data_IF_079867416519
#
_entry.id   IF_079867416519
#
_cell.length_a   1.000
_cell.length_b   1.000
_cell.length_c   1.000
_cell.angle_alpha   90.00
_cell.angle_beta   90.00
_cell.angle_gamma   90.00
#
_symmetry.space_group_name_H-M   'P 1'
#
loop_
_entity.id
_entity.type
_entity.pdbx_description
1 polymer ?
#
# COMPACT_ATOMS: atom_id res chain seq x y z
N UNK A 1 6.71 -17.28 -18.41
CA UNK A 1 6.85 -15.84 -18.47
C UNK A 1 4.96 -16.08 -17.33
N UNK A 2 5.32 -15.97 -16.07
CA UNK A 2 3.95 -16.61 -14.93
C UNK A 2 3.44 -14.98 -14.63
N UNK A 3 2.46 -14.94 -15.57
CA UNK A 3 1.31 -13.88 -15.02
C UNK A 3 0.90 -13.81 -13.76
N UNK A 4 1.32 -13.06 -13.10
CA UNK A 4 1.29 -12.49 -11.78
C UNK A 4 0.34 -12.42 -11.74
N UNK A 5 -1.02 -12.39 -11.44
CA UNK A 5 -2.39 -12.17 -11.27
C UNK A 5 -2.32 -11.66 -9.97
N UNK A 6 -2.55 -10.37 -9.79
CA UNK A 6 -3.20 -9.27 -8.86
C UNK A 6 -4.19 -9.71 -7.93
N UNK A 7 -4.26 -10.06 -6.69
CA UNK A 7 -5.46 -10.32 -6.38
C UNK A 7 -6.03 -9.24 -5.34
N UNK A 8 -7.27 -8.60 -6.15
CA UNK A 8 -8.27 -7.56 -5.43
C UNK A 8 -8.50 -7.61 -3.95
N UNK A 9 -8.40 -7.18 -2.95
CA UNK A 9 -8.90 -7.19 -1.94
C UNK A 9 -9.18 -6.03 -1.14
N UNK A 10 -10.69 -6.14 -0.52
CA UNK A 10 -11.51 -5.23 0.35
C UNK A 10 -10.56 -4.56 1.29
N UNK A 11 -10.75 -3.11 1.75
CA UNK A 11 -9.75 -2.70 2.42
C UNK A 11 -10.04 -3.12 4.24
N UNK A 12 -11.26 -3.52 4.23
CA UNK A 12 -11.94 -4.10 5.50
C UNK A 12 -11.20 -5.38 6.11
N UNK A 13 -10.65 -6.21 4.66
CA UNK A 13 -9.92 -7.62 5.27
C UNK A 13 -8.50 -7.37 4.77
N UNK A 14 -8.00 -6.24 5.34
CA UNK A 14 -6.35 -5.70 5.28
C UNK A 14 -5.87 -6.26 6.63
N UNK A 15 -6.95 -6.10 7.45
CA UNK A 15 -6.32 -6.58 9.25
C UNK A 15 -6.25 -8.07 9.49
N UNK A 16 -6.39 -8.79 8.27
CA UNK A 16 -6.81 -10.22 8.58
C UNK A 16 -5.49 -11.05 7.81
N UNK A 17 -4.88 -9.88 7.35
CA UNK A 17 -3.62 -10.14 6.29
C UNK A 17 -2.48 -9.77 7.19
N UNK A 18 -1.35 -11.18 6.73
CA UNK A 18 -0.15 -10.89 7.11
C UNK A 18 1.20 -10.43 6.04
N UNK A 19 2.02 -9.19 6.60
CA UNK A 19 3.14 -8.47 5.80
C UNK A 19 4.42 -9.28 6.07
N UNK A 20 5.26 -9.18 5.29
CA UNK A 20 6.63 -9.06 5.38
C UNK A 20 7.39 -8.00 5.88
N UNK A 21 8.62 -8.79 6.29
CA UNK A 21 9.07 -7.87 7.67
C UNK A 21 10.36 -7.11 6.99
N UNK A 22 10.59 -7.86 5.79
CA UNK A 22 11.57 -7.34 4.64
C UNK A 22 10.76 -6.21 3.63
N UNK A 23 12.20 -5.33 3.34
CA UNK A 23 11.65 -4.55 2.20
C UNK A 23 11.49 -5.31 0.84
N UNK A 24 9.99 -5.10 0.09
CA UNK A 24 9.53 -5.90 -1.22
C UNK A 24 10.73 -5.24 -1.91
N UNK A 25 10.89 -3.78 -2.11
CA UNK A 25 11.23 -2.79 -3.38
C UNK A 25 12.75 -2.89 -3.39
N UNK A 26 13.79 -3.99 -4.15
CA UNK A 26 15.18 -3.68 -3.88
C UNK A 26 16.00 -2.36 -4.48
N UNK A 27 15.00 -1.30 -4.97
CA UNK A 27 15.72 -0.26 -5.85
C UNK A 27 15.28 0.60 -5.00
N UNK A 28 16.41 1.87 -4.27
CA UNK A 28 16.11 2.75 -3.46
C UNK A 28 15.36 3.93 -4.14
N UNK A 29 15.31 3.87 -5.65
CA UNK A 29 14.42 4.80 -6.45
C UNK A 29 13.38 4.18 -6.52
N UNK A 30 12.66 3.03 -6.35
CA UNK A 30 11.12 2.93 -6.55
C UNK A 30 10.89 2.45 -4.94
N UNK A 31 11.60 2.63 -4.02
CA UNK A 31 11.36 3.12 -2.77
C UNK A 31 11.06 4.70 -2.32
N UNK A 32 11.75 5.19 -3.11
CA UNK A 32 11.83 7.05 -3.30
C UNK A 32 10.35 7.45 -3.92
N UNK A 33 10.14 6.84 -4.97
CA UNK A 33 8.74 6.73 -5.70
C UNK A 33 8.01 7.06 -4.65
N UNK A 34 7.52 5.30 -3.91
CA UNK A 34 6.78 4.90 -3.36
C UNK A 34 6.24 5.82 -2.49
N UNK A 35 7.36 6.19 -1.36
CA UNK A 35 7.28 7.07 -0.46
C UNK A 35 6.62 8.86 -1.13
N UNK A 36 6.82 9.15 -2.16
CA UNK A 36 6.57 10.64 -2.77
C UNK A 36 5.14 10.33 -3.08
N UNK A 37 4.35 9.11 -3.56
CA UNK A 37 3.68 8.81 -4.20
C UNK A 37 2.14 8.57 -2.67
N UNK A 38 2.86 8.11 -1.94
CA UNK A 38 2.34 8.21 -0.19
C UNK A 38 1.75 9.22 0.15
N UNK A 39 2.69 10.25 0.04
CA UNK A 39 2.62 11.47 0.66
C UNK A 39 1.31 12.28 -0.30
N UNK A 40 1.47 11.85 -1.46
CA UNK A 40 0.28 12.39 -2.29
C UNK A 40 -0.84 12.06 -2.21
N UNK A 41 -0.91 10.77 -1.63
CA UNK A 41 -2.39 10.01 -1.65
C UNK A 41 -3.08 10.67 0.12
N UNK A 42 -1.95 10.92 0.90
CA UNK A 42 -2.20 11.14 1.81
C UNK A 42 -3.03 12.46 1.74
N UNK A 43 -2.75 13.43 1.10
CA UNK A 43 -2.80 14.69 0.51
C UNK A 43 -4.58 14.34 -0.15
N UNK A 44 -4.21 13.83 -1.05
CA UNK A 44 -5.79 13.50 -1.79
C UNK A 44 -6.73 13.14 -1.02
N UNK A 45 -6.42 12.25 0.18
CA UNK A 45 -7.20 11.82 0.66
C UNK A 45 -7.86 12.69 1.88
N UNK A 46 -7.06 13.47 2.44
CA UNK A 46 -6.97 14.50 3.61
C UNK A 46 -7.79 15.55 3.24
N UNK A 47 -7.39 16.49 1.22
CA UNK A 47 -8.12 17.25 1.31
C UNK A 47 -9.48 17.06 -0.28
N UNK A 48 -9.34 16.22 -0.33
CA UNK A 48 -10.18 15.94 -1.61
C UNK A 48 -11.15 14.39 -1.34
N UNK A 49 -11.12 13.82 -0.26
CA UNK A 49 -11.66 12.86 -0.13
C UNK A 49 -11.76 11.07 -1.05
N UNK A 50 -10.31 11.51 -1.77
CA UNK A 50 -10.41 10.49 -2.70
C UNK A 50 -9.80 9.19 -2.35
N UNK A 51 -9.57 8.03 -2.83
CA UNK A 51 -9.54 6.99 -2.31
C UNK A 51 -8.46 6.54 -3.71
N UNK A 52 -7.08 5.81 -3.24
CA UNK A 52 -6.20 5.60 -4.50
C UNK A 52 -6.19 3.73 -4.54
N UNK A 53 -5.19 3.37 -5.73
CA UNK A 53 -4.99 2.13 -5.71
C UNK A 53 -3.25 1.89 -5.55
N UNK A 54 -3.40 0.79 -3.73
CA UNK A 54 -2.62 0.50 -3.32
C UNK A 54 -1.85 -0.57 -3.38
N UNK A 55 -0.65 -0.95 -4.50
CA UNK A 55 -0.56 -2.65 -4.04
C UNK A 55 0.75 -2.94 -3.24
N UNK A 56 0.64 -4.39 -2.82
CA UNK A 56 1.70 -4.96 -1.86
C UNK A 56 1.44 -6.37 -1.69
N UNK A 57 2.74 -6.85 -1.21
CA UNK A 57 3.05 -8.21 -0.96
C UNK A 57 2.27 -8.28 0.34
N UNK A 58 1.64 -9.77 0.66
CA UNK A 58 1.93 -10.59 1.73
C UNK A 58 2.97 -11.51 2.49
N UNK A 59 2.78 -11.44 3.59
CA UNK A 59 4.14 -12.94 3.72
C UNK A 59 4.37 -13.84 2.45
N UNK A 60 3.10 -14.08 1.74
CA UNK A 60 3.46 -15.28 1.37
C UNK A 60 3.98 -15.13 -0.07
N UNK A 61 4.25 -13.79 -0.41
CA UNK A 61 4.45 -13.59 -2.04
C UNK A 61 3.81 -13.32 -2.85
N UNK A 62 2.80 -12.75 -2.22
CA UNK A 62 0.83 -12.89 -3.26
C UNK A 62 0.93 -11.37 -3.43
N UNK A 63 1.04 -10.95 -4.37
CA UNK A 63 0.67 -9.70 -4.58
C UNK A 63 -0.73 -8.94 -4.71
N UNK A 64 -1.13 -8.13 -3.65
CA UNK A 64 -2.78 -7.75 -3.79
C UNK A 64 -2.82 -6.46 -4.37
N UNK A 65 -3.86 -6.04 -4.82
CA UNK A 65 -4.37 -4.83 -4.66
C UNK A 65 -5.25 -4.01 -3.44
N UNK A 66 -5.51 -2.76 -2.92
CA UNK A 66 -7.05 -2.25 -2.60
C UNK A 66 -7.14 -1.13 -3.11
N UNK A 67 -8.57 -0.62 -2.69
CA UNK A 67 -8.48 0.66 -3.32
C UNK A 67 -8.89 1.29 -1.83
N UNK A 68 -7.94 2.38 -1.36
CA UNK A 68 -8.84 3.23 -0.31
C UNK A 68 -8.38 4.55 -0.06
N UNK A 69 -8.91 5.09 0.88
CA UNK A 69 -8.24 6.81 1.69
C UNK A 69 -6.92 6.46 2.21
N UNK A 70 -5.97 7.08 2.20
CA UNK A 70 -4.65 6.70 3.03
C UNK A 70 -5.31 7.84 4.06
N UNK A 71 -5.18 7.59 5.16
CA UNK A 71 -5.48 8.35 6.31
C UNK A 71 -4.60 8.86 7.09
N UNK A 72 -3.13 8.11 6.85
CA UNK A 72 -1.87 8.95 7.66
C UNK A 72 -0.72 8.13 7.14
N UNK A 73 0.21 8.74 6.95
CA UNK A 73 1.81 8.30 6.23
C UNK A 73 2.75 8.27 7.88
N UNK A 74 3.34 6.79 8.07
CA UNK A 74 4.41 7.02 9.09
C UNK A 74 6.02 6.87 8.48
N UNK A 75 6.94 6.83 9.28
CA UNK A 75 8.12 6.47 8.91
C UNK A 75 7.68 5.01 8.36
N UNK A 76 6.95 4.04 9.07
CA UNK A 76 7.02 2.26 9.24
C UNK A 76 5.84 2.14 8.12
N UNK A 77 4.57 2.46 8.47
CA UNK A 77 3.31 1.97 7.83
C UNK A 77 2.40 3.74 7.51
N UNK A 78 1.50 2.84 6.53
CA UNK A 78 0.36 3.69 6.53
C UNK A 78 -0.75 3.62 7.09
N UNK A 79 -1.39 4.20 7.20
CA UNK A 79 -3.53 3.95 8.22
C UNK A 79 -4.17 4.20 7.11
N UNK A 80 -4.77 3.67 6.85
CA UNK A 80 -5.79 3.49 6.08
C UNK A 80 -7.35 4.05 6.84
N UNK A 81 -8.17 5.11 6.08
CA UNK A 81 -9.75 5.42 6.51
C UNK A 81 -10.54 4.11 6.77
N UNK A 82 -10.82 3.77 7.95
CA UNK A 82 -11.15 2.46 8.66
C UNK A 82 -10.50 2.20 9.48
N UNK A 83 -9.15 2.73 9.93
CA UNK A 83 -7.94 1.58 10.66
C UNK A 83 -7.42 1.01 10.43
N UNK A 84 -7.20 0.45 9.49
CA UNK A 84 -6.60 -0.82 8.72
C UNK A 84 -5.31 -0.60 8.30
N UNK A 85 -3.76 -0.98 8.49
CA UNK A 85 -2.69 -0.53 8.55
C UNK A 85 -2.15 -1.56 7.43
N UNK A 86 -0.40 -1.11 6.36
CA UNK A 86 -0.04 -1.86 5.76
C UNK A 86 0.95 -0.88 6.04
N UNK A 87 2.36 -2.20 6.16
CA UNK A 87 3.33 -1.67 6.73
C UNK A 87 4.23 -0.94 5.10
N UNK A 88 4.49 0.17 4.97
CA UNK A 88 5.43 0.84 4.08
C UNK A 88 6.37 0.02 3.13
N UNK A 89 7.02 -1.18 3.69
CA UNK A 89 8.02 -2.00 2.95
C UNK A 89 7.19 -2.96 2.14
N UNK A 90 6.02 -3.41 2.69
CA UNK A 90 5.40 -4.38 2.10
C UNK A 90 4.22 -3.63 0.54
N UNK A 91 4.35 -2.34 0.35
CA UNK A 91 4.26 -1.86 -0.79
C UNK A 91 4.83 -1.55 -1.73
N UNK A 92 4.04 -1.76 -2.72
CA UNK A 92 4.96 -2.42 -4.23
C UNK A 92 4.63 -1.07 -4.42
N UNK A 93 3.39 -0.33 -4.95
CA UNK A 93 3.43 0.72 -5.25
C UNK A 93 1.92 1.38 -4.82
N UNK A 94 1.81 2.68 -5.42
CA UNK A 94 0.92 3.74 -5.05
C UNK A 94 0.55 4.31 -6.20
N UNK A 95 -1.16 4.00 -6.79
CA UNK A 95 -1.29 4.86 -8.11
C UNK A 95 -2.26 5.95 -7.73
N UNK A 96 -2.21 6.94 -8.02
CA UNK A 96 -3.27 8.52 -7.82
C UNK A 96 -4.28 8.71 -8.70
#
# INVERSE_FOLDING_TARGET
>A
MQVNTITRVDKSNISHLSFRKEEVLYNTSDQAIRQYNLNRGLKLGNLYKRSVLIRFETVNYEPMETEATIWAVTEKYIMLKGGAVIPIKAIINVIL
#
